data_IF_343158416537
#
_entry.id   IF_343158416537
#
_cell.length_a   1.000
_cell.length_b   1.000
_cell.length_c   1.000
_cell.angle_alpha   90.00
_cell.angle_beta   90.00
_cell.angle_gamma   90.00
#
_symmetry.space_group_name_H-M   'P 1'
#
loop_
_entity.id
_entity.type
_entity.pdbx_description
1 polymer ?
#
# COMPACT_ATOMS: atom_id res chain seq x y z
N UNK A 1 -52.68 28.88 10.68
CA UNK A 1 -53.94 28.73 9.67
C UNK A 1 -53.73 27.56 9.08
N UNK A 2 -54.76 26.68 9.06
CA UNK A 2 -55.80 25.96 8.17
C UNK A 2 -55.32 25.03 7.45
N UNK A 3 -55.66 24.05 7.85
CA UNK A 3 -55.94 22.61 6.60
C UNK A 3 -56.70 22.92 5.56
N UNK A 4 -57.27 21.93 4.77
CA UNK A 4 -57.64 20.95 4.81
C UNK A 4 -57.48 20.01 3.74
N UNK A 5 -57.73 18.91 4.22
CA UNK A 5 -57.74 17.15 4.20
C UNK A 5 -58.73 17.26 2.83
N UNK A 6 -58.64 16.13 1.82
CA UNK A 6 -59.44 15.64 0.91
C UNK A 6 -59.40 14.19 0.79
N UNK A 7 -60.29 13.31 0.95
CA UNK A 7 -60.69 12.27 1.16
C UNK A 7 -60.97 11.28 -0.38
N UNK A 8 -60.85 10.19 -0.56
CA UNK A 8 -61.95 8.88 -1.36
C UNK A 8 -62.22 9.44 -2.97
N UNK A 9 -61.50 7.67 -3.59
CA UNK A 9 -62.32 7.00 -3.70
C UNK A 9 -62.00 5.59 -4.27
N UNK A 10 -62.12 4.39 -3.99
CA UNK A 10 -61.60 3.63 -4.50
C UNK A 10 -62.62 2.60 -5.50
N UNK A 11 -62.27 1.94 -6.76
CA UNK A 11 -62.82 1.50 -7.76
C UNK A 11 -62.19 -0.55 -7.87
N UNK A 12 -62.87 -1.05 -7.60
CA UNK A 12 -62.43 -2.53 -7.73
C UNK A 12 -63.21 -2.96 -9.43
N UNK A 13 -62.44 -3.84 -10.27
CA UNK A 13 -63.25 -4.83 -11.29
C UNK A 13 -62.26 -6.09 -11.24
N UNK A 14 -62.71 -7.21 -11.00
CA UNK A 14 -63.08 -8.68 -11.48
C UNK A 14 -61.92 -9.17 -13.08
N UNK A 15 -61.55 -9.75 -12.31
CA UNK A 15 -60.91 -11.11 -13.01
C UNK A 15 -62.09 -11.73 -14.11
N UNK A 16 -61.01 -11.65 -15.45
CA UNK A 16 -61.00 -12.87 -16.73
C UNK A 16 -60.25 -13.99 -16.99
N UNK A 17 -60.33 -15.13 -16.47
CA UNK A 17 -59.73 -16.00 -16.94
C UNK A 17 -59.79 -16.39 -18.19
N UNK A 18 -59.09 -16.59 -19.05
CA UNK A 18 -58.92 -16.89 -20.56
C UNK A 18 -58.09 -18.10 -20.24
N UNK A 19 -57.98 -19.45 -20.67
CA UNK A 19 -57.89 -20.92 -20.95
C UNK A 19 -57.40 -20.70 -22.27
N UNK A 20 -55.78 -21.04 -22.92
CA UNK A 20 -55.47 -21.34 -23.67
C UNK A 20 -54.59 -22.91 -24.13
N UNK A 21 -55.22 -23.89 -25.08
CA UNK A 21 -54.54 -25.08 -24.84
C UNK A 21 -53.57 -25.00 -25.44
N UNK A 22 -52.52 -25.90 -24.45
CA UNK A 22 -51.45 -26.26 -24.66
C UNK A 22 -50.83 -27.11 -26.18
N UNK A 23 -50.27 -26.69 -26.45
CA UNK A 23 -49.33 -26.95 -28.18
C UNK A 23 -48.25 -27.83 -27.93
N UNK A 24 -47.78 -28.79 -27.48
CA UNK A 24 -46.79 -29.83 -27.23
C UNK A 24 -45.46 -29.49 -28.42
N UNK A 25 -44.50 -28.57 -28.61
CA UNK A 25 -43.71 -29.04 -29.38
C UNK A 25 -42.26 -29.76 -28.62
N UNK A 26 -41.98 -30.88 -28.96
CA UNK A 26 -40.80 -31.43 -28.09
C UNK A 26 -39.35 -30.84 -29.29
N UNK A 27 -38.82 -30.00 -28.43
CA UNK A 27 -37.02 -29.69 -28.74
C UNK A 27 -36.95 -30.03 -28.62
N UNK A 28 -35.99 -30.65 -28.21
CA UNK A 28 -34.64 -31.35 -27.75
C UNK A 28 -33.43 -30.43 -27.72
N UNK A 29 -33.79 -29.88 -26.68
CA UNK A 29 -32.33 -29.06 -26.02
C UNK A 29 -31.16 -29.96 -25.23
N UNK A 30 -30.14 -30.09 -25.93
CA UNK A 30 -29.23 -30.62 -25.50
C UNK A 30 -28.80 -29.69 -24.36
N UNK A 31 -27.91 -29.85 -23.18
CA UNK A 31 -27.94 -29.59 -22.16
C UNK A 31 -27.10 -28.86 -22.46
N UNK A 32 -26.98 -27.43 -22.08
CA UNK A 32 -25.86 -26.38 -22.01
C UNK A 32 -24.85 -26.77 -20.70
N UNK A 33 -23.25 -26.73 -21.42
CA UNK A 33 -22.65 -27.38 -19.94
C UNK A 33 -22.88 -25.97 -19.76
N UNK A 34 -23.01 -26.19 -18.19
CA UNK A 34 -22.66 -24.78 -17.32
C UNK A 34 -21.13 -24.95 -16.98
N UNK A 35 -20.85 -23.42 -17.53
CA UNK A 35 -19.28 -23.23 -17.17
C UNK A 35 -19.20 -23.25 -15.17
N UNK A 36 -18.09 -23.65 -15.21
CA UNK A 36 -17.70 -24.05 -13.60
C UNK A 36 -17.82 -22.28 -13.54
N UNK A 37 -18.75 -22.26 -11.98
CA UNK A 37 -19.10 -21.48 -11.24
C UNK A 37 -17.84 -21.00 -10.71
N UNK A 38 -16.83 -20.02 -10.76
CA UNK A 38 -15.49 -19.70 -10.25
C UNK A 38 -15.83 -19.79 -8.71
N UNK A 39 -15.50 -20.70 -7.93
CA UNK A 39 -15.51 -20.64 -6.19
C UNK A 39 -15.53 -19.15 -5.86
N UNK A 40 -16.37 -18.45 -5.32
CA UNK A 40 -15.96 -17.53 -4.40
C UNK A 40 -14.57 -18.29 -3.01
N UNK A 41 -13.73 -17.59 -3.12
CA UNK A 41 -12.80 -17.48 -2.21
C UNK A 41 -12.93 -17.29 -1.10
N UNK A 42 -12.78 -17.96 -0.19
CA UNK A 42 -13.69 -17.31 1.21
C UNK A 42 -12.36 -16.65 2.15
N UNK A 43 -12.82 -15.94 2.87
CA UNK A 43 -11.85 -15.09 3.89
C UNK A 43 -10.71 -16.61 4.85
N UNK A 44 -11.04 -17.71 4.70
CA UNK A 44 -10.50 -19.11 5.53
C UNK A 44 -9.61 -19.20 4.75
N UNK A 45 -10.39 -19.61 3.39
CA UNK A 45 -9.26 -19.97 2.08
C UNK A 45 -7.99 -18.69 2.23
N UNK A 46 -7.98 -17.70 1.88
CA UNK A 46 -6.72 -16.75 2.15
C UNK A 46 -5.98 -16.62 3.31
N UNK A 47 -7.02 -16.92 4.42
CA UNK A 47 -6.14 -17.26 5.47
C UNK A 47 -5.04 -18.41 5.45
N UNK A 48 -5.47 -19.87 5.23
CA UNK A 48 -4.97 -20.73 5.03
C UNK A 48 -3.58 -20.40 4.24
N UNK A 49 -3.64 -20.02 2.76
CA UNK A 49 -2.66 -19.36 1.78
C UNK A 49 -1.50 -18.60 2.57
N UNK A 50 -1.78 -17.64 3.17
CA UNK A 50 -0.96 -16.73 3.99
C UNK A 50 -0.25 -17.70 5.27
N UNK A 51 -1.06 -18.66 6.11
CA UNK A 51 0.06 -19.66 6.78
C UNK A 51 0.72 -20.70 6.37
N UNK A 52 0.33 -20.73 4.89
CA UNK A 52 1.49 -21.81 4.22
C UNK A 52 2.77 -20.68 3.73
N UNK A 53 2.32 -19.82 3.58
CA UNK A 53 3.42 -18.97 3.00
C UNK A 53 4.43 -18.77 4.55
N UNK A 54 3.94 -18.63 5.29
CA UNK A 54 4.60 -18.08 6.89
C UNK A 54 5.37 -19.38 7.11
N UNK A 55 4.90 -20.54 6.42
CA UNK A 55 5.49 -22.13 7.34
C UNK A 55 6.63 -22.24 6.12
N UNK A 56 6.37 -21.82 5.11
CA UNK A 56 7.24 -22.38 3.79
C UNK A 56 8.59 -21.68 3.80
N UNK A 57 8.55 -20.24 4.26
CA UNK A 57 9.43 -19.28 4.58
C UNK A 57 10.04 -19.05 5.79
N UNK A 58 9.60 -19.63 6.88
CA UNK A 58 9.91 -19.38 8.27
C UNK A 58 10.38 -17.92 8.59
N UNK A 59 8.77 -17.66 8.35
CA UNK A 59 8.44 -16.01 8.39
C UNK A 59 7.26 -15.79 9.16
N UNK A 60 7.27 -14.71 9.89
CA UNK A 60 6.16 -14.20 10.27
C UNK A 60 5.52 -12.95 9.30
N UNK A 61 4.54 -12.76 8.93
CA UNK A 61 3.61 -12.35 7.71
C UNK A 61 2.48 -11.46 8.25
N UNK A 62 2.85 -10.45 7.80
CA UNK A 62 1.36 -8.79 7.63
C UNK A 62 1.15 -8.48 6.55
N UNK A 63 -0.22 -8.71 5.90
CA UNK A 63 -0.71 -8.29 4.99
C UNK A 63 -2.02 -7.38 4.86
N UNK A 64 -2.19 -6.44 4.24
CA UNK A 64 -3.06 -5.76 3.72
C UNK A 64 -3.78 -5.14 2.40
N UNK A 65 -4.44 -5.13 2.06
CA UNK A 65 -5.16 -5.26 1.12
C UNK A 65 -5.96 -4.29 0.68
N UNK A 66 -6.24 -3.67 -0.36
CA UNK A 66 -8.40 -2.43 -0.59
C UNK A 66 -8.01 -2.39 -2.08
N UNK A 67 -9.01 -2.92 -3.04
CA UNK A 67 -9.97 -2.18 -3.87
C UNK A 67 -10.71 -1.12 -3.49
N UNK A 68 -10.39 0.12 -3.99
CA UNK A 68 -10.24 1.17 -3.69
C UNK A 68 -11.76 1.45 -4.52
N UNK A 69 -12.28 1.30 -5.17
CA UNK A 69 -13.56 0.67 -6.07
C UNK A 69 -14.83 -0.01 -5.64
N UNK A 70 -14.28 -1.41 -5.25
CA UNK A 70 -15.21 -2.02 -4.19
C UNK A 70 -15.47 -1.63 -2.91
N UNK A 71 -14.07 -1.38 -1.69
CA UNK A 71 -13.74 -1.47 -0.41
C UNK A 71 -13.56 -3.02 -0.66
N UNK A 72 -13.26 -4.01 -0.77
CA UNK A 72 -13.48 -4.85 -0.37
C UNK A 72 -11.28 -4.95 0.22
N UNK A 73 -11.28 -6.32 1.15
CA UNK A 73 -10.53 -6.01 1.79
C UNK A 73 -9.82 -7.54 1.97
N UNK A 74 -8.58 -7.65 1.53
CA UNK A 74 -7.48 -8.98 1.76
C UNK A 74 -6.77 -8.62 2.94
N UNK A 75 -6.76 -9.40 4.14
CA UNK A 75 -5.86 -9.23 5.89
C UNK A 75 -5.19 -10.07 5.78
N UNK A 76 -4.30 -10.79 6.47
CA UNK A 76 -3.83 -11.68 7.78
C UNK A 76 -2.66 -10.45 8.17
N UNK A 77 -3.02 -10.79 9.56
CA UNK A 77 -2.13 -9.69 10.81
C UNK A 77 -2.22 -8.24 10.59
N UNK A 78 -2.91 -7.89 9.72
CA UNK A 78 -3.20 -6.86 9.23
C UNK A 78 -2.77 -5.54 10.18
N UNK A 79 -3.27 -6.12 11.95
CA UNK A 79 -3.44 -4.72 12.90
C UNK A 79 -1.76 -4.86 13.84
N UNK A 80 -1.17 -6.05 13.34
CA UNK A 80 -0.08 -6.28 14.20
C UNK A 80 1.23 -5.64 14.04
N UNK A 81 2.19 -5.00 14.39
CA UNK A 81 3.35 -4.35 14.60
C UNK A 81 4.30 -5.00 13.81
N UNK A 82 5.05 -4.33 12.80
CA UNK A 82 6.64 -4.74 12.17
C UNK A 82 6.89 -3.26 11.83
N UNK A 83 8.57 -3.79 11.78
CA UNK A 83 9.37 -2.74 11.74
C UNK A 83 9.31 -2.37 10.12
N UNK A 84 8.92 -1.25 9.85
CA UNK A 84 8.68 -0.43 8.93
C UNK A 84 9.61 -0.32 7.79
N UNK A 85 11.78 0.01 8.61
CA UNK A 85 12.05 0.09 7.65
C UNK A 85 12.33 1.11 6.18
N UNK A 86 12.94 1.32 5.26
CA UNK A 86 13.02 2.43 4.23
C UNK A 86 11.40 2.31 3.61
N UNK A 87 10.15 1.80 4.10
CA UNK A 87 8.65 1.64 3.88
C UNK A 87 8.16 3.31 4.32
N UNK A 88 9.19 3.83 5.31
CA UNK A 88 8.83 5.57 5.38
C UNK A 88 9.14 6.58 4.88
N UNK A 89 9.76 6.23 3.76
CA UNK A 89 10.91 6.99 2.59
C UNK A 89 9.64 7.29 1.96
N UNK A 90 8.41 6.91 1.40
CA UNK A 90 7.15 7.54 0.93
C UNK A 90 7.05 8.22 1.74
N UNK A 91 6.67 8.43 3.01
CA UNK A 91 5.29 9.76 4.04
C UNK A 91 6.55 10.59 4.05
N UNK A 92 7.95 10.65 4.34
CA UNK A 92 8.85 11.37 4.19
C UNK A 92 8.70 12.29 3.62
N UNK A 93 8.94 11.64 2.00
CA UNK A 93 9.06 12.55 0.76
C UNK A 93 7.92 13.25 0.79
N UNK A 94 6.67 12.17 1.25
CA UNK A 94 5.24 13.27 0.96
C UNK A 94 4.94 14.47 1.26
N UNK A 95 4.95 14.41 3.01
CA UNK A 95 5.14 15.40 4.23
C UNK A 95 6.00 16.38 3.37
N UNK A 96 7.38 16.17 2.86
CA UNK A 96 8.34 17.04 2.49
C UNK A 96 7.68 18.30 1.15
N UNK A 97 7.60 17.03 -0.02
CA UNK A 97 6.52 17.55 -0.96
C UNK A 97 5.00 18.44 -0.98
N UNK A 98 4.82 18.33 0.34
CA UNK A 98 3.21 18.88 0.89
C UNK A 98 3.65 20.10 1.24
N UNK A 99 4.58 20.47 2.17
CA UNK A 99 5.11 21.59 3.24
C UNK A 99 5.66 22.67 2.68
N UNK A 100 6.40 22.58 1.19
CA UNK A 100 7.07 23.18 0.87
C UNK A 100 6.77 23.33 -0.39
N UNK A 101 6.99 24.94 -0.87
CA UNK A 101 7.28 25.37 -2.22
C UNK A 101 7.68 24.99 -3.42
N UNK A 102 7.33 25.03 -4.50
CA UNK A 102 8.09 24.57 -5.81
C UNK A 102 9.80 25.35 -5.54
N UNK A 103 9.55 26.34 -5.05
CA UNK A 103 10.62 27.33 -5.06
C UNK A 103 11.96 26.55 -3.74
N UNK A 104 11.24 26.16 -2.76
CA UNK A 104 11.54 25.61 -1.56
C UNK A 104 12.40 24.50 -1.75
N UNK A 105 11.44 23.56 -2.60
CA UNK A 105 12.15 22.48 -3.35
C UNK A 105 13.17 22.31 -4.18
N UNK A 106 13.56 23.79 -4.45
CA UNK A 106 14.53 23.68 -5.92
C UNK A 106 15.91 24.10 -4.67
N UNK A 107 15.67 24.44 -3.31
CA UNK A 107 17.00 24.73 -2.66
C UNK A 107 17.76 23.92 -2.43
N UNK A 108 19.17 24.27 -2.67
CA UNK A 108 20.72 23.07 -2.15
C UNK A 108 20.49 22.89 -0.62
N UNK A 109 20.33 21.57 -0.48
CA UNK A 109 20.78 21.17 0.67
C UNK A 109 22.31 20.87 0.36
N UNK A 110 23.09 20.63 1.28
CA UNK A 110 24.35 20.77 1.92
C UNK A 110 24.38 20.01 3.21
N UNK A 111 25.07 18.69 2.95
CA UNK A 111 25.64 17.84 3.66
C UNK A 111 27.34 17.39 3.41
N UNK A 112 27.70 16.33 4.54
CA UNK A 112 29.22 16.30 4.40
C UNK A 112 29.34 15.06 4.59
N UNK A 113 30.55 14.27 4.32
CA UNK A 113 31.27 13.02 4.29
C UNK A 113 30.76 12.63 5.82
N UNK A 114 31.05 13.12 6.55
CA UNK A 114 30.61 12.91 8.00
C UNK A 114 28.75 12.46 8.34
N UNK A 115 27.86 13.07 7.02
CA UNK A 115 26.72 12.85 7.67
C UNK A 115 25.71 11.65 6.42
N UNK A 116 27.29 11.02 5.70
CA UNK A 116 26.76 10.03 4.90
C UNK A 116 26.93 8.84 5.90
N UNK A 117 25.62 7.89 5.71
CA UNK A 117 25.55 6.67 6.08
C UNK A 117 25.55 5.40 5.04
N UNK A 118 25.73 4.41 5.99
CA UNK A 118 25.56 2.98 4.92
C UNK A 118 24.50 3.27 3.67
N UNK A 119 24.56 2.69 2.82
CA UNK A 119 23.66 2.71 1.47
C UNK A 119 23.05 3.85 1.43
N UNK A 120 24.24 4.63 0.78
CA UNK A 120 23.87 5.99 0.04
C UNK A 120 24.32 6.52 -1.20
N UNK A 121 23.36 5.37 -2.16
CA UNK A 121 24.05 5.48 -3.32
C UNK A 121 24.08 6.61 -4.45
N UNK A 122 22.99 8.05 -4.10
CA UNK A 122 23.24 8.94 -4.86
C UNK A 122 23.84 10.08 -3.40
N UNK A 123 23.43 9.84 -2.34
CA UNK A 123 23.58 11.18 -1.71
C UNK A 123 25.65 11.17 -2.04
N UNK A 124 26.37 9.79 -1.89
CA UNK A 124 28.03 9.50 -1.86
C UNK A 124 27.99 10.79 -2.80
N UNK A 125 27.57 10.90 -4.27
CA UNK A 125 28.06 11.27 -5.31
C UNK A 125 27.94 13.12 -4.98
N UNK A 126 27.16 13.36 -4.31
CA UNK A 126 26.73 15.10 -4.12
C UNK A 126 27.27 15.43 -3.07
N UNK A 127 28.44 14.99 -2.12
CA UNK A 127 28.88 15.49 -0.95
C UNK A 127 29.33 16.84 -1.50
N UNK A 128 30.22 17.39 -2.50
CA UNK A 128 30.81 18.55 -2.84
C UNK A 128 30.09 19.08 -3.11
N UNK A 129 28.64 19.00 -3.68
CA UNK A 129 27.56 20.03 -4.61
C UNK A 129 26.31 20.20 -3.87
N UNK A 130 26.20 19.59 -3.01
CA UNK A 130 24.76 19.36 -2.53
C UNK A 130 24.05 18.91 -3.53
N UNK A 131 22.30 18.91 -2.93
CA UNK A 131 21.28 18.25 -3.68
C UNK A 131 20.33 19.56 -3.66
N UNK A 132 19.15 19.35 -4.07
CA UNK A 132 17.85 20.04 -4.15
C UNK A 132 17.06 19.41 -3.24
N UNK A 133 16.20 19.94 -2.14
CA UNK A 133 15.48 19.09 -1.55
C UNK A 133 14.55 18.29 -2.40
N UNK A 134 14.24 18.44 -3.71
CA UNK A 134 13.41 17.63 -4.51
C UNK A 134 14.21 16.26 -5.26
N UNK A 135 15.28 16.72 -5.17
CA UNK A 135 16.54 15.40 -5.54
C UNK A 135 16.65 14.61 -4.57
N UNK A 136 16.71 15.38 -3.04
CA UNK A 136 17.04 14.45 -1.99
C UNK A 136 15.72 13.68 -1.74
N UNK A 137 14.34 14.15 -2.08
CA UNK A 137 13.15 13.50 -2.02
C UNK A 137 13.03 12.00 -3.07
N UNK A 138 13.57 12.67 -4.14
CA UNK A 138 13.69 11.97 -5.27
C UNK A 138 14.65 10.12 -5.07
N UNK A 139 15.67 10.44 -4.70
CA UNK A 139 16.67 9.44 -4.03
C UNK A 139 16.40 8.69 -2.85
N UNK A 140 15.85 9.61 -1.85
CA UNK A 140 14.99 8.28 -0.89
C UNK A 140 13.78 7.70 -1.36
N UNK A 141 13.21 8.12 -1.88
CA UNK A 141 11.93 7.28 -2.69
C UNK A 141 12.68 6.02 -3.96
N UNK A 142 13.19 6.86 -4.48
CA UNK A 142 13.19 5.43 -6.38
C UNK A 142 14.44 4.87 -5.62
N UNK A 143 15.93 5.27 -4.67
CA UNK A 143 16.89 4.57 -4.90
C UNK A 143 16.79 4.03 -3.00
N UNK A 144 16.01 4.54 -2.27
CA UNK A 144 16.14 4.11 -0.86
C UNK A 144 17.58 4.55 -0.21
N UNK A 145 17.97 5.49 -0.78
CA UNK A 145 19.18 6.10 0.13
C UNK A 145 18.64 6.73 1.36
N UNK A 146 20.00 6.76 2.34
CA UNK A 146 19.63 6.22 3.71
C UNK A 146 19.76 7.85 4.58
N UNK A 147 20.97 8.33 3.35
CA UNK A 147 21.75 9.84 3.97
C UNK A 147 20.64 10.92 3.44
N UNK A 148 19.80 10.31 2.25
CA UNK A 148 18.49 11.24 1.84
C UNK A 148 17.50 11.34 2.63
N UNK A 149 17.26 9.84 3.16
CA UNK A 149 15.97 9.82 4.47
C UNK A 149 16.40 10.82 5.65
N UNK A 150 17.99 10.79 6.30
CA UNK A 150 18.15 11.21 6.95
C UNK A 150 17.94 12.97 7.00
N UNK A 151 18.33 13.70 5.81
CA UNK A 151 17.82 14.73 5.43
C UNK A 151 16.88 15.61 5.42
N UNK A 152 15.78 14.25 4.94
CA UNK A 152 14.46 14.35 4.59
C UNK A 152 13.44 14.60 6.43
N UNK A 153 13.95 13.61 6.91
CA UNK A 153 13.63 13.73 8.65
C UNK A 153 13.92 15.20 9.06
N UNK A 154 15.66 15.75 9.02
CA UNK A 154 16.01 16.47 9.22
C UNK A 154 14.97 17.99 9.18
N UNK A 155 15.00 17.94 7.61
CA UNK A 155 13.62 18.77 7.37
C UNK A 155 12.02 18.65 7.95
N UNK A 156 11.42 17.73 8.38
CA UNK A 156 10.42 17.32 9.38
C UNK A 156 10.95 17.85 10.75
N UNK A 157 11.80 18.53 11.41
CA UNK A 157 12.18 18.10 12.72
C UNK A 157 12.64 17.09 13.30
N UNK A 158 12.87 15.63 12.74
CA UNK A 158 13.41 14.62 12.94
C UNK A 158 11.81 13.30 13.32
N UNK A 159 12.32 13.05 13.69
CA UNK A 159 11.24 11.46 14.05
C UNK A 159 10.18 12.02 14.76
N UNK A 160 10.18 12.44 15.70
CA UNK A 160 8.71 13.21 16.72
C UNK A 160 8.20 13.81 15.54
N UNK A 161 8.67 15.02 14.59
CA UNK A 161 8.23 15.71 13.71
C UNK A 161 7.40 15.05 12.98
N UNK A 162 8.32 14.40 11.99
CA UNK A 162 7.53 13.17 10.91
C UNK A 162 6.52 12.33 11.92
N UNK A 163 6.60 11.96 13.01
CA UNK A 163 5.38 11.51 13.60
C UNK A 163 4.35 12.18 14.18
N UNK A 164 4.23 13.60 14.41
CA UNK A 164 3.36 14.26 14.63
C UNK A 164 2.70 14.57 13.45
N UNK A 165 3.23 15.03 12.17
CA UNK A 165 2.75 15.01 11.05
C UNK A 165 2.31 13.87 10.73
N UNK A 166 2.14 12.61 10.20
CA UNK A 166 1.79 11.80 10.31
C UNK A 166 0.31 11.52 11.35
N UNK A 167 0.09 11.96 12.35
CA UNK A 167 -0.44 11.99 13.38
C UNK A 167 -1.52 13.06 12.68
N UNK A 168 -1.24 14.32 12.04
CA UNK A 168 -1.95 15.15 11.33
C UNK A 168 -3.32 14.88 10.04
N UNK A 169 -2.24 13.69 9.61
CA UNK A 169 -3.30 12.93 8.56
C UNK A 169 -4.19 11.90 8.58
N UNK A 170 -3.67 11.71 10.02
CA UNK A 170 -4.41 10.59 10.62
C UNK A 170 -4.04 9.13 11.06
N UNK A 171 -2.78 8.91 10.63
CA UNK A 171 -2.10 7.66 11.16
C UNK A 171 -1.67 7.96 12.59
N UNK A 172 -2.57 7.04 13.67
CA UNK A 172 -2.64 6.94 14.87
C UNK A 172 -1.59 5.96 15.83
N UNK A 173 -0.72 5.39 14.25
CA UNK A 173 -0.38 3.93 14.62
C UNK A 173 1.20 4.19 14.40
N UNK A 174 1.61 4.30 13.37
CA UNK A 174 3.43 4.93 13.39
C UNK A 174 3.96 5.34 14.39
N UNK A 175 5.18 4.69 14.59
CA UNK A 175 5.84 5.22 15.42
C UNK A 175 7.25 5.72 15.09
N UNK A 176 8.14 6.84 15.36
CA UNK A 176 9.19 7.05 14.80
C UNK A 176 10.50 7.58 16.07
N UNK A 177 10.92 6.95 16.05
CA UNK A 177 12.24 7.07 17.70
C UNK A 177 13.83 7.04 16.66
N UNK A 178 13.65 6.38 15.73
CA UNK A 178 15.13 6.50 15.30
C UNK A 178 15.71 7.13 13.98
N UNK A 179 16.60 7.61 13.71
CA UNK A 179 16.74 8.15 12.20
C UNK A 179 17.65 6.95 11.59
N UNK A 180 18.06 6.78 9.86
CA UNK A 180 18.58 5.76 9.17
C UNK A 180 20.33 5.85 9.78
N UNK A 181 20.78 4.43 9.96
CA UNK A 181 20.08 3.39 9.80
C UNK A 181 19.40 2.35 11.02
N UNK A 182 19.64 2.87 11.80
CA UNK A 182 19.21 2.30 13.53
C UNK A 182 17.93 2.27 13.37
N UNK A 183 17.10 2.69 12.82
CA UNK A 183 15.36 2.67 12.66
C UNK A 183 15.16 1.09 12.11
N UNK A 184 15.97 0.51 11.48
CA UNK A 184 15.74 -0.79 10.43
C UNK A 184 16.33 -1.95 11.50
N UNK A 185 17.03 -1.69 12.79
CA UNK A 185 17.15 -2.92 14.24
C UNK A 185 15.64 -3.04 14.55
N UNK A 186 14.93 -3.75 14.38
CA UNK A 186 13.68 -3.88 15.13
C UNK A 186 13.83 -5.70 15.37
N UNK A 187 13.93 -5.82 16.72
CA UNK A 187 13.82 -6.98 17.12
C UNK A 187 12.33 -7.87 18.00
N UNK A 188 11.94 -8.90 17.32
CA UNK A 188 10.35 -9.55 17.78
C UNK A 188 10.09 -8.42 19.20
N UNK A 189 8.68 -7.98 19.49
CA UNK A 189 8.51 -6.84 20.46
C UNK A 189 8.69 -6.06 20.51
N UNK A 190 9.80 -5.20 19.75
CA UNK A 190 10.07 -3.71 19.55
C UNK A 190 8.45 -3.06 18.85
N UNK A 191 8.82 -2.04 19.76
CA UNK A 191 7.92 -0.95 19.19
C UNK A 191 7.96 0.42 18.27
N UNK A 192 9.06 0.72 18.20
CA UNK A 192 9.80 1.87 18.01
C UNK A 192 9.96 1.82 16.48
N UNK A 193 10.14 2.26 15.95
CA UNK A 193 10.04 1.87 14.19
C UNK A 193 9.46 0.78 13.92
N UNK A 194 7.69 1.22 14.13
CA UNK A 194 7.09 0.27 13.98
C UNK A 194 5.74 0.86 13.22
N UNK A 195 5.03 0.03 12.40
CA UNK A 195 3.59 0.09 12.03
C UNK A 195 2.80 -0.79 11.92
N UNK A 196 2.06 -1.18 11.13
CA UNK A 196 1.10 -2.50 10.76
C UNK A 196 0.79 -2.15 9.52
N UNK A 197 0.21 -3.35 8.73
CA UNK A 197 0.00 -3.07 7.49
C UNK A 197 -1.02 -2.31 6.65
N UNK A 198 -1.89 -2.07 7.89
CA UNK A 198 -3.20 -1.58 7.47
C UNK A 198 -3.36 -0.18 7.76
N UNK A 199 -2.13 0.03 8.65
CA UNK A 199 -2.01 1.59 8.60
C UNK A 199 -0.79 1.97 7.82
N UNK A 200 0.12 1.21 6.96
CA UNK A 200 1.04 1.45 6.09
C UNK A 200 0.38 2.05 4.40
N UNK A 201 -0.51 0.71 4.27
CA UNK A 201 -1.74 1.04 3.01
C UNK A 201 -2.72 2.00 3.20
N UNK A 202 -3.22 2.35 4.40
CA UNK A 202 -4.19 3.32 4.48
C UNK A 202 -3.68 5.07 4.55
N UNK A 203 -2.37 5.23 4.97
CA UNK A 203 -1.29 6.34 4.95
C UNK A 203 -0.66 6.55 2.97
N UNK A 204 -0.17 5.65 2.45
CA UNK A 204 -0.04 5.38 1.13
C UNK A 204 -1.42 5.80 0.49
N UNK A 205 -2.71 5.38 0.57
CA UNK A 205 -4.07 5.37 0.12
C UNK A 205 -4.14 7.22 -0.24
N UNK A 206 -4.11 8.20 1.31
CA UNK A 206 -4.24 8.97 1.57
C UNK A 206 -3.23 9.97 0.70
N UNK A 207 -1.95 10.06 0.69
CA UNK A 207 -1.07 10.63 0.10
C UNK A 207 -1.28 9.91 -1.35
N UNK A 208 -1.41 9.08 -1.90
CA UNK A 208 -0.95 9.05 -3.18
C UNK A 208 -2.62 8.97 -4.17
N UNK A 209 -3.78 8.24 -3.49
CA UNK A 209 -4.99 8.95 -4.07
C UNK A 209 -5.66 9.62 -3.53
N UNK A 210 -5.67 9.93 -1.92
CA UNK A 210 -6.39 11.08 -1.52
C UNK A 210 -6.38 12.44 -1.40
N UNK A 211 -6.67 13.16 -0.73
CA UNK A 211 -6.62 14.78 -0.71
C UNK A 211 -5.36 15.30 0.63
N UNK A 212 -4.77 14.54 0.76
CA UNK A 212 -3.62 14.90 1.78
C UNK A 212 -2.86 15.83 0.75
N UNK A 213 -2.32 15.35 -0.33
CA UNK A 213 -1.44 16.28 -1.18
C UNK A 213 -2.37 16.94 -2.30
N UNK A 214 -1.92 18.00 -2.85
CA UNK A 214 -2.44 18.72 -3.62
C UNK A 214 -1.80 17.80 -4.66
N UNK A 215 -2.60 18.28 -6.09
CA UNK A 215 -2.23 17.76 -7.14
C UNK A 215 -0.69 17.59 -8.10
N UNK A 216 0.07 18.49 -7.86
CA UNK A 216 1.56 18.60 -7.96
C UNK A 216 1.73 18.09 -7.45
N UNK A 217 2.32 18.00 -6.06
CA UNK A 217 3.04 17.30 -5.36
C UNK A 217 2.69 15.78 -5.24
N UNK A 218 1.31 15.56 -5.27
CA UNK A 218 0.72 14.18 -5.56
C UNK A 218 1.50 13.36 -6.90
N UNK A 219 1.32 14.10 -7.44
CA UNK A 219 2.28 13.63 -8.87
C UNK A 219 3.01 13.27 -9.05
N UNK A 220 4.50 14.47 -8.32
CA UNK A 220 5.29 14.24 -8.10
C UNK A 220 6.22 12.87 -7.25
N UNK A 221 5.27 12.72 -5.98
CA UNK A 221 5.14 11.60 -5.15
C UNK A 221 5.58 9.99 -6.04
N UNK A 222 3.70 9.98 -6.61
CA UNK A 222 3.61 9.28 -7.80
C UNK A 222 4.33 8.33 -8.71
N UNK A 223 5.37 9.75 -9.27
CA UNK A 223 5.75 9.51 -10.25
C UNK A 223 7.26 8.82 -9.67
N UNK A 224 7.54 9.54 -8.16
CA UNK A 224 8.93 8.89 -7.55
C UNK A 224 8.44 7.20 -7.50
N UNK A 225 7.70 7.04 -7.22
CA UNK A 225 6.96 5.76 -6.68
C UNK A 225 6.47 4.67 -7.82
N UNK A 226 6.09 4.89 -8.90
CA UNK A 226 6.48 4.22 -10.15
C UNK A 226 7.67 3.26 -11.16
N UNK A 227 8.70 4.84 -10.88
CA UNK A 227 10.16 5.12 -11.09
C UNK A 227 10.75 4.24 -9.52
N UNK A 228 10.50 3.71 -8.93
CA UNK A 228 11.44 2.95 -7.77
C UNK A 228 11.84 2.24 -8.42
N UNK A 229 13.43 2.03 -7.80
CA UNK A 229 14.16 0.95 -8.67
C UNK A 229 14.56 -0.29 -7.96
N UNK A 230 14.06 -0.61 -6.57
CA UNK A 230 14.23 -1.85 -5.53
C UNK A 230 13.24 -2.67 -5.69
N UNK A 231 12.44 -2.49 -6.59
CA UNK A 231 10.80 -3.55 -6.06
C UNK A 231 10.66 -4.44 -6.97
N UNK A 232 11.21 -4.46 -8.27
CA UNK A 232 11.41 -5.41 -9.36
C UNK A 232 10.89 -6.90 -8.88
N UNK A 233 11.03 -7.49 -7.84
CA UNK A 233 11.03 -8.98 -7.15
C UNK A 233 10.27 -9.09 -5.98
N UNK A 234 9.40 -7.62 -5.74
CA UNK A 234 8.56 -8.18 -5.01
C UNK A 234 6.95 -7.42 -5.25
N UNK A 235 6.27 -6.65 -4.97
CA UNK A 235 4.53 -6.54 -5.22
C UNK A 235 4.73 -6.51 -6.80
N UNK A 236 5.52 -5.73 -7.47
CA UNK A 236 5.52 -5.82 -8.72
C UNK A 236 5.79 -7.31 -9.98
N UNK A 237 6.30 -8.56 -8.61
CA UNK A 237 6.55 -9.45 -9.16
C UNK A 237 5.48 -10.15 -9.17
N UNK A 238 4.20 -10.27 -8.50
CA UNK A 238 2.83 -10.58 -8.02
C UNK A 238 1.90 -10.08 -8.47
N UNK A 239 1.95 -9.22 -8.99
CA UNK A 239 0.96 -8.50 -10.36
C UNK A 239 1.23 -8.93 -11.65
N UNK A 240 0.15 -9.14 -12.61
CA UNK A 240 0.14 -9.03 -14.09
C UNK A 240 0.88 -7.68 -14.71
N UNK A 241 1.90 -8.38 -15.54
CA UNK A 241 2.77 -7.62 -16.49
C UNK A 241 2.15 -5.87 -16.52
N UNK A 242 1.08 -5.94 -17.07
CA UNK A 242 0.32 -4.61 -17.85
C UNK A 242 0.00 -3.89 -16.74
N UNK A 243 -0.45 -4.18 -15.47
CA UNK A 243 -0.58 -3.12 -14.39
C UNK A 243 0.91 -2.46 -13.93
N UNK A 244 0.40 -1.12 -13.86
CA UNK A 244 1.20 0.14 -13.27
C UNK A 244 1.47 -0.18 -11.76
N UNK A 245 2.50 -0.33 -11.16
CA UNK A 245 3.04 -0.55 -9.94
C UNK A 245 3.82 0.92 -9.41
N UNK A 246 3.24 1.72 -8.46
CA UNK A 246 3.90 2.57 -7.82
C UNK A 246 4.16 2.25 -5.99
N UNK A 247 5.63 1.66 -6.08
CA UNK A 247 6.07 1.23 -4.70
C UNK A 247 7.18 1.58 -3.60
N UNK A 248 7.49 1.14 -2.56
CA UNK A 248 8.30 1.62 -1.77
C UNK A 248 8.74 0.57 -1.06
N UNK A 249 10.12 -0.01 -1.26
CA UNK A 249 10.32 -1.30 -0.38
C UNK A 249 10.74 -0.77 0.53
N UNK A 250 10.74 -2.14 1.64
CA UNK A 250 11.80 -1.94 2.95
C UNK A 250 12.42 -3.53 3.38
N UNK A 251 13.85 -2.79 3.84
CA UNK A 251 14.74 -4.09 4.54
C UNK A 251 14.99 -3.71 5.86
N UNK A 252 15.50 -4.69 6.61
CA UNK A 252 15.76 -4.41 8.11
C UNK A 252 16.38 -5.73 8.84
N UNK A 253 16.91 -6.02 9.92
CA UNK A 253 17.25 -6.59 10.95
C UNK A 253 16.13 -8.17 10.58
N UNK A 254 16.67 -8.78 11.61
CA UNK A 254 15.74 -10.20 11.67
C UNK A 254 14.83 -10.21 10.22
N UNK A 255 15.60 -10.55 9.03
CA UNK A 255 15.32 -11.13 8.07
C UNK A 255 14.01 -10.23 7.34
N UNK A 256 13.55 -9.14 8.01
CA UNK A 256 12.63 -8.05 7.50
C UNK A 256 12.44 -7.36 6.03
N UNK A 257 11.45 -7.98 5.42
CA UNK A 257 11.61 -7.47 4.04
C UNK A 257 10.07 -7.41 4.04
N UNK A 258 9.36 -5.80 3.51
CA UNK A 258 8.40 -4.99 3.75
C UNK A 258 8.35 -4.34 1.96
N UNK A 259 6.96 -4.38 1.55
CA UNK A 259 6.85 -3.53 0.49
C UNK A 259 5.31 -2.78 0.50
N UNK A 260 5.08 -1.63 -0.14
CA UNK A 260 3.92 -0.97 0.29
C UNK A 260 3.78 -0.46 -1.27
N UNK A 261 2.36 -0.47 -2.20
CA UNK A 261 2.41 -0.20 -3.45
C UNK A 261 0.83 0.43 -3.25
N UNK A 262 0.84 1.10 -4.35
CA UNK A 262 -0.56 1.11 -5.10
C UNK A 262 -0.10 0.89 -6.35
N UNK A 263 -1.48 0.04 -6.76
CA UNK A 263 -1.32 -0.85 -8.11
C UNK A 263 -2.67 -0.28 -8.97
N UNK A 264 -2.31 -0.43 -10.26
CA UNK A 264 -3.04 0.31 -10.99
C UNK A 264 -3.86 -1.07 -12.47
N UNK A 265 -4.56 -2.11 -12.17
CA UNK A 265 -5.29 -2.40 -13.22
C UNK A 265 -5.71 -1.50 -14.69
N UNK A 266 -5.67 -2.13 -15.82
CA UNK A 266 -5.85 -1.26 -17.03
C UNK A 266 -7.22 -0.41 -16.61
N UNK A 267 -8.25 -1.87 -16.05
CA UNK A 267 -9.67 -0.93 -16.74
C UNK A 267 -10.19 -0.90 -15.36
N UNK A 268 -9.24 -1.56 -14.01
CA UNK A 268 -10.46 -1.25 -12.64
C UNK A 268 -10.17 -0.25 -11.83
N UNK A 269 -10.70 0.24 -10.59
CA UNK A 269 -9.78 1.26 -10.04
C UNK A 269 -8.53 0.91 -8.84
N UNK A 270 -7.67 1.67 -8.45
CA UNK A 270 -6.70 1.19 -7.79
C UNK A 270 -6.64 0.04 -6.52
N UNK A 271 -5.64 -0.75 -6.47
CA UNK A 271 -5.60 -1.30 -5.14
C UNK A 271 -4.02 -0.91 -4.42
N UNK A 272 -4.63 -0.40 -3.25
CA UNK A 272 -3.49 -0.08 -2.27
C UNK A 272 -2.94 -1.57 -1.23
N UNK A 273 -1.66 -2.30 -1.56
CA UNK A 273 -0.95 -3.54 -0.69
C UNK A 273 -0.12 -2.49 0.02
N UNK A 274 0.08 -3.41 1.41
CA UNK A 274 0.93 -3.24 1.95
C UNK A 274 1.66 -4.78 2.37
N UNK A 275 2.84 -5.28 2.18
CA UNK A 275 2.94 -6.75 2.57
C UNK A 275 4.19 -6.31 3.48
N UNK A 276 4.30 -7.01 4.89
CA UNK A 276 5.60 -6.88 6.00
C UNK A 276 5.97 -7.95 6.23
N UNK A 277 7.09 -8.24 6.98
CA UNK A 277 7.29 -9.30 6.65
C UNK A 277 8.62 -9.49 8.22
N UNK A 278 9.07 -10.41 9.43
CA UNK A 278 9.93 -10.32 9.95
C UNK A 278 10.09 -11.47 10.65
N UNK A 279 11.28 -12.21 10.63
CA UNK A 279 11.81 -13.73 11.32
C UNK A 279 12.54 -13.39 12.85
N UNK A 280 12.10 -14.70 13.51
CA UNK A 280 12.37 -14.66 15.04
C UNK A 280 14.08 -14.26 14.95
N UNK A 281 15.00 -15.11 14.40
CA UNK A 281 16.59 -14.91 13.92
C UNK A 281 17.12 -13.77 14.05
N UNK A 282 17.89 -13.42 14.70
CA UNK A 282 19.03 -12.08 14.76
C UNK A 282 19.55 -12.65 13.48
N UNK A 283 20.13 -11.73 12.19
CA UNK A 283 20.84 -12.50 11.22
C UNK A 283 19.80 -13.12 10.23
N UNK A 284 18.93 -13.24 10.35
CA UNK A 284 18.13 -14.09 9.45
C UNK A 284 17.68 -13.33 8.03
N UNK A 285 17.93 -14.00 6.64
CA UNK A 285 18.08 -13.33 5.54
C UNK A 285 16.76 -13.54 5.45
N UNK A 286 16.36 -12.60 4.30
CA UNK A 286 15.31 -11.97 3.73
C UNK A 286 14.82 -12.93 2.16
N UNK A 287 13.47 -13.33 2.16
CA UNK A 287 13.44 -13.98 0.47
C UNK A 287 12.30 -12.89 0.18
N UNK A 288 12.47 -12.28 -0.96
CA UNK A 288 11.60 -11.50 -1.74
C UNK A 288 10.70 -12.22 -2.24
N UNK A 289 10.31 -13.35 -2.85
CA UNK A 289 9.54 -14.71 -3.03
C UNK A 289 8.26 -15.00 -2.10
N UNK A 290 8.58 -14.39 -0.55
CA UNK A 290 7.92 -14.06 0.15
C UNK A 290 6.71 -13.21 -0.12
N UNK A 291 6.85 -11.93 -0.42
CA UNK A 291 6.35 -10.26 -0.49
C UNK A 291 5.39 -11.11 -1.92
N UNK A 292 6.16 -11.14 -2.88
CA UNK A 292 5.82 -11.46 -4.60
C UNK A 292 4.47 -12.78 -4.22
N UNK A 293 4.66 -13.68 -3.53
CA UNK A 293 3.47 -14.84 -3.33
C UNK A 293 2.20 -14.26 -2.40
N UNK A 294 2.67 -13.30 -1.33
CA UNK A 294 1.49 -13.29 -0.82
C UNK A 294 1.13 -12.12 -1.46
N UNK A 295 1.66 -11.19 -2.60
CA UNK A 295 0.95 -10.66 -3.52
C UNK A 295 -0.16 -11.26 -4.40
N UNK A 296 0.19 -12.29 -4.93
CA UNK A 296 -0.54 -13.34 -5.42
C UNK A 296 -1.78 -13.80 -5.18
N UNK A 297 -1.76 -14.15 -4.27
CA UNK A 297 -3.44 -14.56 -3.67
C UNK A 297 -3.96 -13.58 -3.05
N UNK A 298 -3.38 -11.89 -2.77
CA UNK A 298 -4.05 -10.90 -2.84
C UNK A 298 -5.01 -10.76 -4.12
N UNK A 299 -3.75 -10.46 -5.40
CA UNK A 299 -4.42 -10.43 -6.74
C UNK A 299 -5.59 -10.94 -7.07
N UNK A 300 -5.42 -12.15 -6.79
CA UNK A 300 -6.12 -13.84 -6.96
C UNK A 300 -7.70 -13.41 -6.59
N UNK A 301 -7.29 -12.87 -5.47
CA UNK A 301 -8.74 -12.56 -4.57
C UNK A 301 -9.68 -11.29 -4.88
N UNK A 302 -8.65 -9.49 -5.20
CA UNK A 302 -9.47 -8.87 -5.49
C UNK A 302 -9.81 -8.83 -6.78
N UNK A 303 -9.15 -9.55 -7.87
CA UNK A 303 -9.18 -9.01 -9.51
C UNK A 303 -9.30 -10.54 -10.01
N UNK A 304 -9.88 -11.40 -9.62
CA UNK A 304 -10.37 -12.33 -10.36
C UNK A 304 -10.47 -12.62 -11.95
#
# INVERSE_FOLDING_TARGET
>A
MLFPTARRTGLAALAALALVPAAACSGSSAPAEAEPASAEVTAEDLSGEFERLESEFDARLGVYAVDTGTGEEVFHRADERFGYASTHKAFTAALVLGQNTPEELEEVVTYTEEDLVDYSPITEQHVDTGMTLLEVADAAVRHSDNTAANLLFEELGGPEGFEEDMREIGDDVISADRIETELNEVPPGETRDTSTPRAMAGSLDAFVLGDVLEEGPRDVLTEMLLNNTTGDELIRAGVPEDWRVGDKTGGGSHGSRNDIAVVWPPEDDPIVIAVMSTREQEGAEFDNALVSGATEVVVEALAP
#
